data_IF_948110739131
#
_entry.id   IF_948110739131
#
_cell.length_a   1.000
_cell.length_b   1.000
_cell.length_c   1.000
_cell.angle_alpha   90.00
_cell.angle_beta   90.00
_cell.angle_gamma   90.00
#
_symmetry.space_group_name_H-M   'P 1'
#
loop_
_entity.id
_entity.type
_entity.pdbx_description
1 polymer ?
#
# COMPACT_ATOMS: atom_id res chain seq x y z
N UNK A 1 -9.96 -6.22 16.32
CA UNK A 1 -9.84 -4.74 17.18
C UNK A 1 -10.67 -3.50 15.71
N UNK A 2 -11.61 -3.19 16.56
CA UNK A 2 -12.80 -2.12 15.53
C UNK A 2 -11.35 -0.58 15.38
N UNK A 3 -12.25 -0.55 14.30
CA UNK A 3 -11.36 1.34 13.92
C UNK A 3 -12.28 1.87 13.77
N UNK A 4 -12.42 3.31 14.79
CA UNK A 4 -13.79 4.11 14.75
C UNK A 4 -12.96 5.65 14.37
N UNK A 5 -13.28 6.56 13.23
CA UNK A 5 -13.06 7.45 12.87
C UNK A 5 -13.49 8.62 13.94
N UNK A 6 -12.57 9.96 14.18
CA UNK A 6 -12.38 10.87 14.96
C UNK A 6 -14.40 11.28 14.98
N UNK A 7 -14.96 11.02 14.61
CA UNK A 7 -16.59 11.51 14.23
C UNK A 7 -16.93 10.18 15.03
N UNK A 8 -16.13 9.39 15.82
CA UNK A 8 -17.17 8.00 16.15
C UNK A 8 -17.57 7.23 15.47
N UNK A 9 -17.66 7.48 14.02
CA UNK A 9 -18.31 6.27 13.31
C UNK A 9 -16.86 5.11 13.24
N UNK A 10 -18.08 3.97 13.17
CA UNK A 10 -17.05 2.95 12.96
C UNK A 10 -16.36 3.09 11.25
N UNK A 11 -14.92 2.87 11.03
CA UNK A 11 -14.77 2.87 10.32
C UNK A 11 -14.29 1.27 9.14
N UNK A 12 -13.97 0.53 10.38
CA UNK A 12 -13.54 -0.95 9.99
C UNK A 12 -12.98 -2.05 10.76
N UNK A 13 -11.92 -2.49 10.84
CA UNK A 13 -11.64 -3.98 11.76
C UNK A 13 -10.14 -3.75 11.70
N UNK A 14 -9.02 -3.50 12.06
CA UNK A 14 -7.79 -3.93 11.84
C UNK A 14 -7.69 -5.55 11.55
N UNK A 15 -7.19 -5.89 10.50
CA UNK A 15 -6.63 -7.35 9.92
C UNK A 15 -5.23 -7.62 10.52
N UNK A 16 -4.65 -6.82 10.34
CA UNK A 16 -3.23 -6.91 10.09
C UNK A 16 -2.11 -5.73 10.59
N UNK A 17 -1.09 -5.69 10.82
CA UNK A 17 0.02 -4.99 11.13
C UNK A 17 0.96 -4.31 10.46
N UNK A 18 1.61 -3.77 9.91
CA UNK A 18 2.99 -3.59 9.13
C UNK A 18 3.80 -3.11 10.26
N UNK A 19 4.73 -3.89 10.07
CA UNK A 19 6.11 -3.32 11.68
C UNK A 19 7.22 -3.11 10.43
N UNK A 20 8.25 -2.29 10.68
CA UNK A 20 9.51 -2.38 10.36
C UNK A 20 10.28 -3.09 10.93
N UNK A 21 10.72 -4.18 10.82
CA UNK A 21 11.47 -5.21 11.20
C UNK A 21 12.87 -4.41 12.11
N UNK A 22 13.38 -3.54 10.92
CA UNK A 22 14.93 -2.97 10.97
C UNK A 22 15.03 -1.90 12.63
N UNK A 23 14.00 -1.08 12.55
CA UNK A 23 13.76 -0.18 13.91
C UNK A 23 12.47 -0.53 14.94
N UNK A 24 12.29 -1.74 14.96
CA UNK A 24 10.92 -2.50 15.55
C UNK A 24 9.84 -1.88 15.88
N UNK A 25 9.36 -0.85 14.58
CA UNK A 25 8.54 -0.10 15.19
C UNK A 25 6.92 -0.71 14.35
N UNK A 26 5.91 -0.07 14.92
CA UNK A 26 4.65 -0.57 13.85
C UNK A 26 4.78 0.95 13.27
N UNK A 27 4.58 1.04 12.04
CA UNK A 27 4.37 1.64 10.49
C UNK A 27 3.27 1.74 10.63
N UNK A 28 2.10 1.24 10.39
CA UNK A 28 0.94 1.08 9.42
C UNK A 28 0.01 -0.20 9.87
N UNK A 29 -0.94 -0.14 9.95
CA UNK A 29 -2.20 -0.67 10.58
C UNK A 29 -2.81 -1.20 9.17
N UNK A 30 -3.27 -2.39 9.04
CA UNK A 30 -4.35 -2.58 7.22
C UNK A 30 -5.27 -3.20 8.18
N UNK A 31 -6.27 -2.15 7.27
CA UNK A 31 -7.73 -1.86 7.97
C UNK A 31 -8.78 -2.87 7.16
N UNK A 32 -9.79 -3.54 7.06
CA UNK A 32 -10.62 -3.91 6.49
C UNK A 32 -11.56 -2.96 6.60
N UNK A 33 -12.43 -1.75 5.76
CA UNK A 33 -13.09 -1.06 5.80
C UNK A 33 -14.60 -2.04 5.65
N UNK A 34 -15.34 -1.44 6.27
CA UNK A 34 -16.69 -1.76 5.96
C UNK A 34 -17.69 -1.22 4.87
N UNK A 35 -18.96 -1.92 4.17
CA UNK A 35 -19.27 -1.38 3.53
C UNK A 35 -19.87 0.55 3.58
N UNK A 36 -20.41 0.33 4.73
CA UNK A 36 -21.01 1.78 5.35
C UNK A 36 -19.91 2.72 4.83
N UNK A 37 -18.53 2.46 5.70
CA UNK A 37 -17.51 3.56 5.49
C UNK A 37 -16.93 3.63 3.73
N UNK A 38 -16.90 2.51 3.01
CA UNK A 38 -16.81 2.63 1.66
C UNK A 38 -17.87 3.09 0.72
N UNK A 39 -19.24 3.07 1.27
CA UNK A 39 -20.00 4.45 0.96
C UNK A 39 -19.63 5.93 0.89
N UNK A 40 -18.73 5.94 2.37
CA UNK A 40 -18.95 7.54 3.19
C UNK A 40 -17.86 7.66 2.47
N UNK A 41 -16.44 7.13 2.11
CA UNK A 41 -15.29 7.29 1.30
C UNK A 41 -15.83 7.55 -0.45
N UNK A 42 -16.72 7.66 -0.73
CA UNK A 42 -17.49 7.93 -2.01
C UNK A 42 -16.82 6.72 -2.97
N UNK A 43 -16.04 5.54 -2.74
CA UNK A 43 -15.55 4.75 -3.51
C UNK A 43 -16.79 3.93 -3.99
N UNK A 44 -17.60 4.35 -5.31
CA UNK A 44 -18.48 3.41 -5.78
C UNK A 44 -18.21 2.98 -6.65
N UNK A 45 -17.39 1.63 -6.28
CA UNK A 45 -16.75 0.46 -7.19
C UNK A 45 -17.38 -0.62 -6.52
N UNK A 46 -18.01 -1.74 -7.77
CA UNK A 46 -19.21 -2.92 -6.76
C UNK A 46 -18.23 -4.22 -7.28
N UNK A 47 -16.74 -4.00 -6.80
CA UNK A 47 -15.84 -4.98 -6.67
C UNK A 47 -15.20 -4.51 -5.26
N UNK A 48 -15.59 -3.33 -4.43
CA UNK A 48 -14.66 -3.57 -3.41
C UNK A 48 -15.33 -3.78 -1.72
N UNK A 49 -16.38 -4.68 -2.14
CA UNK A 49 -17.00 -5.13 -0.49
C UNK A 49 -15.88 -5.31 0.17
N UNK A 50 -14.75 -6.24 -0.20
CA UNK A 50 -13.25 -6.32 0.94
C UNK A 50 -12.08 -5.41 0.90
N UNK A 51 -12.56 -4.06 0.59
CA UNK A 51 -11.44 -2.85 0.72
C UNK A 51 -10.40 -3.03 1.64
N UNK A 52 -9.56 -3.27 1.86
CA UNK A 52 -8.06 -3.24 3.01
C UNK A 52 -7.19 -1.73 2.57
N UNK A 53 -7.65 -1.21 3.72
CA UNK A 53 -6.63 0.35 3.53
C UNK A 53 -5.49 0.07 4.43
N UNK A 54 -4.64 0.83 3.78
CA UNK A 54 -2.91 0.85 4.50
C UNK A 54 -3.51 2.31 5.94
N UNK A 55 -2.96 2.13 7.13
CA UNK A 55 -3.81 3.21 8.00
C UNK A 55 -2.41 3.58 8.33
N UNK A 56 -1.14 4.53 8.61
CA UNK A 56 -0.10 4.73 9.17
C UNK A 56 -0.41 5.26 10.66
N UNK A 57 0.66 4.71 11.70
CA UNK A 57 0.42 5.29 13.24
C UNK A 57 0.36 6.71 13.27
N UNK A 58 0.88 7.76 12.23
CA UNK A 58 0.65 9.30 12.22
C UNK A 58 -1.10 9.34 12.42
N UNK A 59 -1.74 8.41 11.70
CA UNK A 59 -3.37 9.11 11.27
C UNK A 59 -4.06 8.49 12.78
N UNK A 60 -3.56 7.73 13.88
CA UNK A 60 -3.81 7.28 14.89
C UNK A 60 -3.82 8.11 16.10
N UNK A 61 -5.19 8.28 16.22
CA UNK A 61 -5.19 9.56 17.78
C UNK A 61 -4.86 8.52 19.42
N UNK A 62 -5.40 7.34 19.07
CA UNK A 62 -5.77 6.86 20.55
C UNK A 62 -5.64 5.15 20.20
N UNK A 63 -5.05 4.37 21.10
CA UNK A 63 -5.25 3.06 21.01
C UNK A 63 -6.04 2.46 22.54
N UNK A 64 -7.19 1.67 22.42
CA UNK A 64 -7.08 0.70 23.91
C UNK A 64 -7.83 0.11 23.55
N UNK A 65 -9.48 -0.26 23.59
CA UNK A 65 -10.22 -1.41 23.16
C UNK A 65 -10.83 -1.08 21.49
N UNK A 66 -10.69 0.04 21.03
CA UNK A 66 -10.39 0.71 19.72
C UNK A 66 -9.43 1.48 19.01
N UNK A 67 -9.07 1.33 18.09
CA UNK A 67 -8.35 2.34 17.34
C UNK A 67 -9.06 3.85 17.03
N UNK A 68 -8.66 4.79 17.62
CA UNK A 68 -9.20 6.12 17.19
C UNK A 68 -8.32 6.61 16.22
N UNK A 69 -9.11 6.94 14.57
CA UNK A 69 -8.13 7.70 14.43
C UNK A 69 -8.49 9.09 14.54
N UNK A 70 -7.38 10.28 14.21
CA UNK A 70 -7.83 11.64 14.53
C UNK A 70 -8.65 12.25 13.20
N UNK A 71 -8.30 11.53 11.90
CA UNK A 71 -9.63 12.18 10.68
C UNK A 71 -11.04 11.38 10.98
N UNK A 72 -11.66 12.16 10.56
CA UNK A 72 -13.17 11.30 10.29
C UNK A 72 -13.01 10.66 8.86
N UNK A 73 -13.72 9.74 8.53
CA UNK A 73 -13.75 8.69 7.33
C UNK A 73 -14.39 9.98 6.38
N UNK A 74 -15.32 10.95 6.38
CA UNK A 74 -14.86 11.62 5.04
C UNK A 74 -13.85 12.51 4.48
N UNK A 75 -13.02 13.18 5.73
CA UNK A 75 -11.54 14.19 5.56
C UNK A 75 -10.48 12.67 5.04
N UNK A 76 -10.60 11.44 5.47
CA UNK A 76 -10.15 10.46 5.21
C UNK A 76 -10.09 9.67 3.43
N UNK A 77 -11.31 9.85 2.92
CA UNK A 77 -11.70 9.79 1.90
C UNK A 77 -11.16 10.78 0.53
N UNK A 78 -11.00 12.23 1.19
CA UNK A 78 -10.90 13.61 0.47
C UNK A 78 -9.29 13.17 0.29
N UNK A 79 -8.85 12.80 1.73
CA UNK A 79 -7.31 12.69 1.15
C UNK A 79 -6.58 11.34 0.28
N UNK A 80 -7.15 10.08 0.69
CA UNK A 80 -7.55 9.52 -0.21
C UNK A 80 -7.25 9.67 -1.62
N UNK A 81 -8.21 10.30 -2.31
CA UNK A 81 -8.64 10.78 -3.81
C UNK A 81 -7.89 11.62 -4.18
N UNK A 82 -6.95 12.64 -2.91
CA UNK A 82 -6.11 13.70 -3.74
C UNK A 82 -4.58 13.13 -3.81
N UNK A 83 -4.77 11.87 -2.76
CA UNK A 83 -3.25 11.14 -2.60
C UNK A 83 -2.70 10.50 -4.18
N UNK A 84 -3.99 10.08 -4.57
CA UNK A 84 -4.04 9.15 -6.11
C UNK A 84 -3.34 10.21 -7.11
N UNK A 85 -2.83 11.79 -7.32
CA UNK A 85 -2.50 12.66 -7.96
C UNK A 85 -0.97 12.54 -7.85
N UNK A 86 -0.35 12.08 -6.71
CA UNK A 86 1.18 12.08 -6.47
C UNK A 86 2.00 10.64 -6.12
N UNK A 87 1.85 10.19 -7.41
CA UNK A 87 2.40 8.71 -7.55
C UNK A 87 3.20 9.17 -8.36
N UNK A 88 4.19 10.08 -8.09
CA UNK A 88 5.53 10.29 -9.26
C UNK A 88 6.15 8.60 -9.69
N UNK A 89 6.79 7.77 -10.31
CA UNK A 89 7.14 7.26 -10.93
C UNK A 89 8.76 7.29 -10.61
N UNK A 90 9.45 7.55 -9.40
CA UNK A 90 10.57 8.33 -9.40
C UNK A 90 11.23 6.79 -9.28
N UNK A 91 11.83 6.38 -10.40
CA UNK A 91 12.63 4.76 -10.46
C UNK A 91 13.76 5.70 -10.44
N UNK A 92 14.93 5.49 -9.43
CA UNK A 92 16.46 5.79 -10.18
C UNK A 92 16.70 4.48 -10.11
N UNK A 93 16.45 3.93 -11.02
CA UNK A 93 16.97 2.30 -11.50
C UNK A 93 18.59 2.67 -12.31
N UNK A 94 19.40 3.35 -11.56
CA UNK A 94 20.52 3.15 -12.37
C UNK A 94 20.75 1.83 -12.91
N UNK A 95 20.53 1.45 -14.04
CA UNK A 95 21.60 0.50 -15.50
C UNK A 95 22.28 0.28 -15.67
N UNK A 96 23.69 0.83 -15.44
CA UNK A 96 24.60 0.72 -15.70
C UNK A 96 25.31 -0.68 -15.70
N UNK A 97 24.76 -1.43 -17.03
CA UNK A 97 25.97 -2.38 -17.13
C UNK A 97 25.81 -2.83 -18.83
N UNK A 98 26.66 -2.26 -19.35
CA UNK A 98 27.47 -2.54 -20.39
C UNK A 98 27.22 -3.77 -21.23
N UNK A 99 26.13 -3.87 -22.38
CA UNK A 99 26.19 -4.95 -23.54
C UNK A 99 27.53 -5.58 -23.76
N UNK A 100 27.78 -6.58 -24.13
CA UNK A 100 29.04 -7.24 -25.11
C UNK A 100 28.31 -7.89 -26.16
N UNK A 101 28.54 -6.99 -27.49
CA UNK A 101 28.67 -7.41 -28.96
C UNK A 101 28.69 -8.99 -28.98
N UNK A 102 27.92 -8.95 -29.57
CA UNK A 102 27.70 -10.44 -30.80
C UNK A 102 28.90 -10.50 -31.91
N UNK A 103 29.62 -11.60 -31.61
CA UNK A 103 30.75 -11.33 -33.33
C UNK A 103 31.36 -12.71 -32.82
N UNK A 104 31.62 -13.39 -34.18
CA UNK A 104 32.17 -14.90 -34.74
C UNK A 104 31.64 -15.76 -34.74
N UNK A 105 31.38 -16.99 -35.44
CA UNK A 105 31.97 -17.23 -36.87
C UNK A 105 32.78 -18.78 -36.70
N UNK A 106 32.06 -19.57 -37.40
CA UNK A 106 32.30 -20.94 -37.92
C UNK A 106 32.76 -21.85 -37.05
N UNK A 107 32.48 -23.23 -36.97
CA UNK A 107 33.01 -24.47 -36.87
C UNK A 107 33.48 -24.81 -38.40
N UNK A 108 34.98 -25.47 -38.57
CA UNK A 108 35.13 -25.83 -39.83
C UNK A 108 35.09 -27.69 -39.30
N UNK A 109 34.64 -28.53 -40.43
CA UNK A 109 34.60 -29.75 -40.04
C UNK A 109 36.07 -30.64 -40.77
N UNK A 110 36.64 -31.45 -39.77
CA UNK A 110 37.69 -32.26 -39.77
C UNK A 110 37.99 -33.28 -38.82
N UNK A 111 37.66 -34.62 -39.34
CA UNK A 111 38.17 -35.51 -38.58
C UNK A 111 39.46 -36.29 -39.50
N UNK A 112 40.50 -36.62 -38.84
CA UNK A 112 41.99 -37.94 -39.15
C UNK A 112 41.76 -38.49 -37.80
N UNK A 113 41.63 -39.73 -37.48
CA UNK A 113 42.57 -41.05 -37.92
C UNK A 113 42.09 -42.26 -37.85
#
# INVERSE_FOLDING_TARGET
MQVVGGGGRVFGRVDEIEIDAGAWKVESLVVRVTSDAISALGINKPFWTHAQVVIPVSAVQAVSDVVVLRLTIDEFGQRLLTAREHIEPTSPATADATSPTSSRGAPTKTPSS
#
